data_IF_748372133686
#
_entry.id   IF_748372133686
#
_cell.length_a   1.000
_cell.length_b   1.000
_cell.length_c   1.000
_cell.angle_alpha   90.00
_cell.angle_beta   90.00
_cell.angle_gamma   90.00
#
_symmetry.space_group_name_H-M   'P 1'
#
loop_
_entity.id
_entity.type
_entity.pdbx_description
1 polymer ?
#
# COMPACT_ATOMS: atom_id res chain seq x y z
N UNK A 1 5.10 -2.10 -12.13
CA UNK A 1 5.15 -0.66 -12.43
C UNK A 1 4.05 -0.23 -13.21
N UNK A 2 3.45 -0.66 -13.98
CA UNK A 2 2.45 0.03 -14.62
C UNK A 2 0.98 -0.73 -13.65
N UNK A 3 0.86 -1.40 -13.28
CA UNK A 3 -0.26 -1.86 -12.26
C UNK A 3 -0.44 -1.22 -11.09
N UNK A 4 1.02 -0.89 -10.82
CA UNK A 4 0.69 -0.19 -9.24
C UNK A 4 0.86 1.64 -9.60
N UNK A 5 1.23 2.18 -10.86
CA UNK A 5 0.77 3.46 -11.38
C UNK A 5 -0.63 3.83 -11.26
N UNK A 6 -1.41 2.47 -11.87
CA UNK A 6 -2.63 2.61 -12.42
C UNK A 6 -3.58 2.99 -11.48
N UNK A 7 -2.98 2.04 -9.82
CA UNK A 7 -3.66 1.82 -8.77
C UNK A 7 -3.78 2.99 -8.05
N UNK A 8 -2.26 3.86 -7.91
CA UNK A 8 -2.47 5.25 -7.20
C UNK A 8 -3.23 6.27 -8.20
N UNK A 9 -3.61 6.18 -9.60
CA UNK A 9 -4.34 6.95 -9.75
C UNK A 9 -5.71 7.09 -9.41
N UNK A 10 -6.12 5.64 -9.64
CA UNK A 10 -7.76 5.17 -9.02
C UNK A 10 -7.75 6.29 -7.46
N UNK A 11 -6.68 5.36 -6.34
CA UNK A 11 -6.69 6.04 -5.47
C UNK A 11 -6.70 7.48 -4.92
N UNK A 12 -5.94 8.21 -5.59
CA UNK A 12 -6.05 9.85 -5.79
C UNK A 12 -7.06 10.13 -6.04
N UNK A 13 -7.74 9.44 -7.06
CA UNK A 13 -9.26 9.92 -7.83
C UNK A 13 -10.20 9.61 -6.88
N UNK A 14 -10.17 8.95 -5.90
CA UNK A 14 -10.75 8.51 -4.46
C UNK A 14 -10.80 9.57 -3.13
N UNK A 15 -9.77 10.18 -3.60
CA UNK A 15 -9.23 11.20 -2.32
C UNK A 15 -8.68 10.78 -1.09
N UNK A 16 -7.87 9.45 -1.64
CA UNK A 16 -6.50 8.92 -0.63
C UNK A 16 -5.46 10.46 -1.20
N UNK A 17 -4.42 10.25 -0.26
CA UNK A 17 -3.11 10.76 -0.47
C UNK A 17 -2.18 9.63 -0.94
N UNK A 18 -1.82 9.80 -2.21
CA UNK A 18 -0.86 8.24 -2.61
C UNK A 18 0.59 9.26 -3.04
N UNK A 19 1.66 8.56 -2.42
CA UNK A 19 3.36 8.56 -3.32
C UNK A 19 3.33 7.70 -4.01
N UNK A 20 4.22 7.57 -5.27
CA UNK A 20 4.75 6.19 -5.75
C UNK A 20 6.31 6.64 -5.16
N UNK A 21 6.57 5.71 -4.55
CA UNK A 21 8.07 5.63 -3.87
C UNK A 21 9.36 4.36 -4.61
N UNK A 22 10.26 4.99 -4.50
CA UNK A 22 11.61 3.89 -5.34
C UNK A 22 12.36 3.60 -3.93
N UNK A 23 12.45 2.81 -3.37
CA UNK A 23 13.96 2.33 -2.71
C UNK A 23 14.73 1.54 -2.80
N UNK A 24 16.36 1.75 -2.98
CA UNK A 24 17.08 0.64 -3.21
C UNK A 24 16.94 -0.12 -1.85
N UNK A 25 17.14 -1.54 -1.90
CA UNK A 25 17.69 -3.02 -1.36
C UNK A 25 18.54 -3.12 -1.27
N UNK A 26 19.28 -3.10 -0.54
CA UNK A 26 20.85 -4.00 -0.62
C UNK A 26 20.93 -5.60 0.22
N UNK A 27 21.01 -6.48 -0.77
CA UNK A 27 21.44 -7.57 -0.13
C UNK A 27 22.81 -8.08 0.67
N UNK A 28 22.92 -9.28 1.10
CA UNK A 28 23.76 -9.69 1.95
C UNK A 28 25.10 -10.13 1.43
N UNK A 29 25.12 -10.82 -0.25
CA UNK A 29 25.44 -10.09 -1.01
C UNK A 29 25.82 -8.84 -2.22
N UNK A 30 25.83 -8.11 -1.23
CA UNK A 30 25.97 -6.80 -2.22
C UNK A 30 25.31 -6.61 -3.54
N UNK A 31 24.15 -7.50 -3.67
CA UNK A 31 23.09 -7.24 -4.78
C UNK A 31 22.11 -6.23 -4.39
N UNK A 32 21.98 -5.36 -5.57
CA UNK A 32 20.84 -3.83 -4.95
C UNK A 32 20.07 -4.32 -5.99
N UNK A 33 18.60 -4.19 -5.29
CA UNK A 33 17.43 -3.51 -6.36
C UNK A 33 16.35 -2.86 -6.08
N UNK A 34 15.67 -1.88 -7.28
CA UNK A 34 15.07 -1.18 -6.88
C UNK A 34 13.45 -1.32 -6.44
N UNK A 35 13.39 -1.09 -5.41
CA UNK A 35 11.91 -1.86 -5.00
C UNK A 35 10.81 -0.38 -4.95
N UNK A 36 9.97 -0.65 -5.63
CA UNK A 36 8.57 0.20 -5.85
C UNK A 36 7.33 -0.08 -5.31
N UNK A 37 7.38 0.82 -4.80
CA UNK A 37 5.97 0.84 -3.70
C UNK A 37 5.03 2.44 -3.59
N UNK A 38 3.79 1.86 -3.37
CA UNK A 38 2.70 3.09 -3.38
C UNK A 38 2.48 3.37 -1.61
N UNK A 39 2.62 4.52 -1.07
CA UNK A 39 2.01 4.92 0.48
C UNK A 39 0.92 5.59 0.16
N UNK A 40 -0.12 4.68 1.04
CA UNK A 40 -1.54 5.78 0.86
C UNK A 40 -1.78 6.04 2.43
N UNK A 41 -2.46 7.26 2.16
CA UNK A 41 -2.58 7.78 3.59
C UNK A 41 -3.97 8.70 3.58
N UNK A 42 -4.37 8.68 4.73
CA UNK A 42 -6.02 9.02 4.88
C UNK A 42 -6.41 8.90 6.54
N UNK A 43 -6.52 9.89 7.02
CA UNK A 43 -6.93 10.05 8.24
C UNK A 43 -6.02 9.21 9.84
N UNK A 44 -5.11 9.47 9.75
CA UNK A 44 -3.99 8.33 10.68
C UNK A 44 -3.86 6.88 10.07
N UNK A 45 -4.37 6.51 9.13
CA UNK A 45 -4.37 5.16 8.19
C UNK A 45 -3.31 5.40 7.51
N UNK A 46 -2.24 4.20 7.30
CA UNK A 46 -1.42 4.37 6.23
C UNK A 46 -1.03 2.52 5.72
N UNK A 47 -1.51 2.62 4.06
CA UNK A 47 -1.03 1.45 3.75
C UNK A 47 0.35 1.34 2.97
N UNK A 48 1.30 0.47 2.99
CA UNK A 48 2.19 0.01 2.07
C UNK A 48 2.08 -0.71 0.77
N UNK A 49 1.90 -0.65 -0.36
CA UNK A 49 1.54 -1.64 -1.33
C UNK A 49 2.57 -1.78 -1.99
N UNK A 50 3.11 -2.84 -1.92
CA UNK A 50 4.40 -3.54 -3.58
C UNK A 50 3.43 -4.20 -4.54
N UNK A 51 4.01 -4.49 -5.28
CA UNK A 51 3.38 -5.18 -6.70
C UNK A 51 4.52 -5.51 -7.09
N UNK A 52 4.60 -7.08 -6.77
CA UNK A 52 5.81 -8.17 -7.08
C UNK A 52 4.88 -9.11 -8.01
N UNK A 53 5.99 -9.46 -9.19
CA UNK A 53 4.62 -10.09 -9.96
C UNK A 53 3.45 -10.13 -10.86
N UNK A 54 2.46 -10.65 -10.44
CA UNK A 54 1.09 -10.39 -10.45
C UNK A 54 0.62 -10.57 -9.38
N UNK A 55 1.13 -9.85 -8.08
CA UNK A 55 0.38 -9.83 -6.84
C UNK A 55 1.17 -8.62 -6.30
N UNK A 56 -0.09 -7.96 -5.44
CA UNK A 56 -0.21 -7.21 -4.72
C UNK A 56 -0.01 -7.23 -3.10
N UNK A 57 1.03 -6.51 -2.35
CA UNK A 57 1.37 -7.23 -0.77
C UNK A 57 0.86 -5.90 -0.41
N UNK A 58 0.10 -5.89 0.65
CA UNK A 58 -0.16 -4.30 1.43
C UNK A 58 0.03 -5.15 3.21
N UNK A 59 0.52 -3.77 3.79
CA UNK A 59 0.64 -3.62 5.06
C UNK A 59 0.24 -2.46 5.64
N UNK A 60 -0.59 -2.63 6.35
CA UNK A 60 -1.59 -1.74 7.49
C UNK A 60 -0.91 -1.33 8.19
N UNK A 61 -0.75 0.13 8.63
CA UNK A 61 -0.94 1.09 9.89
C UNK A 61 -1.88 1.86 10.02
N UNK A 62 -2.21 1.64 11.67
CA UNK A 62 -2.88 2.87 12.07
C UNK A 62 -2.31 2.93 13.64
N UNK A 63 -2.43 4.86 13.23
CA UNK A 63 -1.27 5.97 13.82
C UNK A 63 -0.17 5.21 14.40
N UNK A 64 0.85 4.82 13.11
CA UNK A 64 2.03 4.05 13.37
C UNK A 64 2.38 2.66 14.05
N UNK A 65 1.00 1.88 14.33
CA UNK A 65 0.94 0.76 14.88
C UNK A 65 0.66 0.07 13.73
N UNK A 66 1.31 -1.02 14.02
CA UNK A 66 0.92 -2.30 11.99
C UNK A 66 -0.45 -3.01 12.61
N UNK A 67 -0.93 -3.08 12.01
CA UNK A 67 -2.05 -3.62 12.27
C UNK A 67 -2.19 -4.98 11.26
N UNK A 68 -1.89 -5.12 10.54
CA UNK A 68 -0.94 -6.36 9.29
C UNK A 68 -0.33 -6.26 8.78
N UNK A 69 0.52 -7.14 8.40
CA UNK A 69 1.41 -7.15 6.92
C UNK A 69 1.44 -8.50 6.11
N UNK A 70 1.97 -8.36 4.80
CA UNK A 70 1.65 -9.28 4.05
C UNK A 70 0.54 -9.92 3.77
N UNK A 71 -0.25 -8.96 3.33
CA UNK A 71 -1.46 -9.41 2.42
C UNK A 71 -1.54 -9.45 1.22
N UNK A 72 -2.19 -10.35 0.32
CA UNK A 72 -2.10 -10.26 -0.91
C UNK A 72 -3.35 -10.61 -1.57
N UNK A 73 -3.36 -9.61 -2.95
CA UNK A 73 -4.02 -9.57 -3.46
C UNK A 73 -3.81 -9.66 -5.19
N UNK A 74 -4.25 -10.23 -6.29
CA UNK A 74 -3.71 -10.52 -7.64
C UNK A 74 -4.21 -9.32 -8.18
N UNK A 75 -5.06 -8.76 -8.03
CA UNK A 75 -6.14 -7.33 -8.57
C UNK A 75 -6.22 -6.40 -7.67
N UNK A 76 -5.99 -5.39 -8.66
CA UNK A 76 -6.20 -4.07 -8.00
C UNK A 76 -7.55 -3.47 -7.67
N UNK A 77 -8.72 -3.95 -7.96
CA UNK A 77 -10.13 -4.07 -7.16
C UNK A 77 -10.35 -4.44 -5.56
N UNK A 78 -9.79 -5.59 -5.65
CA UNK A 78 -8.75 -6.69 -4.29
C UNK A 78 -8.49 -5.38 -2.97
N UNK A 79 -7.66 -4.67 -3.66
CA UNK A 79 -6.67 -3.82 -2.84
C UNK A 79 -7.51 -2.83 -2.62
N UNK A 80 -8.19 -2.21 -3.26
CA UNK A 80 -9.22 -1.07 -3.18
C UNK A 80 -10.21 -1.26 -2.12
N UNK A 81 -11.21 -2.41 -2.32
CA UNK A 81 -11.56 -2.77 -1.22
C UNK A 81 -11.12 -3.02 -0.04
N UNK A 82 -9.84 -4.00 -0.03
CA UNK A 82 -9.48 -3.77 1.03
C UNK A 82 -8.93 -2.47 2.01
N UNK A 83 -8.48 -1.49 1.24
CA UNK A 83 -8.40 -0.11 1.73
C UNK A 83 -9.93 0.30 2.30
N UNK A 84 -10.65 0.33 1.59
CA UNK A 84 -12.16 0.99 1.83
C UNK A 84 -12.63 0.21 3.41
N UNK A 85 -11.97 -1.31 3.51
CA UNK A 85 -12.64 -2.26 4.63
C UNK A 85 -12.21 -1.24 5.74
N UNK A 86 -10.49 -1.40 5.43
CA UNK A 86 -10.03 -0.79 6.74
C UNK A 86 -10.02 0.49 7.27
N UNK A 87 -9.78 1.34 6.17
CA UNK A 87 -10.68 2.44 6.30
C UNK A 87 -12.27 2.79 7.16
N UNK A 88 -13.05 2.32 6.73
CA UNK A 88 -14.28 2.06 7.54
C UNK A 88 -14.02 1.65 9.24
N UNK A 89 -13.13 0.45 9.14
CA UNK A 89 -13.51 0.05 10.25
C UNK A 89 -12.34 0.51 11.48
N UNK A 90 -11.03 1.35 11.10
CA UNK A 90 -10.54 2.09 12.22
C UNK A 90 -10.54 3.14 11.95
N UNK A 91 -11.14 3.66 11.02
CA UNK A 91 -11.69 5.50 10.99
C UNK A 91 -12.68 5.76 11.94
N UNK A 92 -13.64 5.14 12.56
CA UNK A 92 -14.43 5.04 13.38
C UNK A 92 -13.79 4.66 15.03
N UNK A 93 -12.73 4.57 15.23
CA UNK A 93 -12.40 4.69 16.28
C UNK A 93 -11.22 5.39 16.45
N UNK A 94 -11.13 5.79 15.65
CA UNK A 94 -10.09 7.32 15.66
C UNK A 94 -10.73 8.42 16.32
N UNK A 95 -10.97 8.52 17.28
CA UNK A 95 -11.43 9.22 18.33
C UNK A 95 -10.23 10.41 19.03
#
# INVERSE_FOLDING_TARGET
MKKLKNLAILLRALGFKVEVRHEPITFDDGTVIEKIFATVDLAGCHWDIWHEGITFEIHFYKNKECIYNQVYYSFQRGVIKQIFIDFDKYEKYAC
#
